data_IF_366853448864
#
_entry.id   IF_366853448864
#
_cell.length_a   1.000
_cell.length_b   1.000
_cell.length_c   1.000
_cell.angle_alpha   90.00
_cell.angle_beta   90.00
_cell.angle_gamma   90.00
#
_symmetry.space_group_name_H-M   'P 1'
#
loop_
_entity.id
_entity.type
_entity.pdbx_description
1 polymer ?
#
# COMPACT_ATOMS: atom_id res chain seq x y z
N UNK A 1 9.28 6.47 -1.27
CA UNK A 1 7.90 7.35 -1.10
C UNK A 1 7.65 7.85 -2.93
N UNK A 2 6.30 7.71 -3.22
CA UNK A 2 6.21 7.77 -4.44
C UNK A 2 5.28 9.20 -4.41
N UNK A 3 5.84 9.61 -5.66
CA UNK A 3 5.39 11.78 -6.02
C UNK A 3 4.45 10.86 -7.65
N UNK A 4 3.62 11.59 -7.40
CA UNK A 4 2.18 11.90 -8.93
C UNK A 4 1.69 12.82 -8.75
N UNK A 5 1.06 13.19 -9.61
CA UNK A 5 0.07 14.18 -9.62
C UNK A 5 -1.54 13.86 -10.55
N UNK A 6 -1.57 12.72 -11.18
CA UNK A 6 -3.20 12.61 -11.68
C UNK A 6 -3.18 11.15 -11.26
N UNK A 7 -2.31 10.47 -10.96
CA UNK A 7 -2.16 8.99 -10.42
C UNK A 7 -1.83 8.70 -9.26
N UNK A 8 -2.63 9.80 -8.05
CA UNK A 8 -2.52 9.23 -6.73
C UNK A 8 -3.54 8.54 -6.49
N UNK A 9 -4.49 8.31 -6.90
CA UNK A 9 -5.01 6.87 -6.64
C UNK A 9 -4.74 5.00 -6.98
N UNK A 10 -4.04 5.65 -7.86
CA UNK A 10 -3.44 4.19 -8.88
C UNK A 10 -2.45 3.43 -7.85
N UNK A 11 -1.61 4.79 -7.27
CA UNK A 11 -0.51 4.42 -6.52
C UNK A 11 -1.11 4.09 -4.89
N UNK A 12 -1.98 5.21 -4.76
CA UNK A 12 -2.56 4.63 -2.94
C UNK A 12 -3.35 3.13 -3.16
N UNK A 13 -3.90 3.24 -3.74
CA UNK A 13 -4.72 1.58 -4.41
C UNK A 13 -3.98 0.49 -4.25
N UNK A 14 -2.56 0.22 -4.92
CA UNK A 14 -1.80 -0.89 -5.19
C UNK A 14 -0.95 -0.91 -3.69
N UNK A 15 -0.42 0.77 -3.34
CA UNK A 15 0.33 0.21 -1.85
C UNK A 15 -0.80 -0.55 -0.98
N UNK A 16 -2.49 -0.24 -1.08
CA UNK A 16 -3.34 -0.86 0.11
C UNK A 16 -3.67 -1.74 -0.31
N UNK A 17 -3.85 -2.85 -1.08
CA UNK A 17 -4.11 -3.47 -1.55
C UNK A 17 -3.19 -4.95 -1.37
N UNK A 18 -1.16 -4.16 -0.81
CA UNK A 18 -0.20 -5.13 -0.94
C UNK A 18 -0.07 -5.33 0.61
N UNK A 19 -0.66 -4.38 1.85
CA UNK A 19 -0.88 -4.88 2.82
C UNK A 19 -1.38 -6.24 3.49
N UNK A 20 -2.62 -6.40 3.39
CA UNK A 20 -3.08 -7.46 3.41
C UNK A 20 -2.16 -8.57 2.67
N UNK A 21 -2.08 -8.54 1.79
CA UNK A 21 -1.78 -9.46 0.48
C UNK A 21 -0.34 -10.32 0.62
N UNK A 22 0.51 -9.45 1.51
CA UNK A 22 2.07 -9.80 1.24
C UNK A 22 2.34 -9.09 3.52
N UNK A 23 1.15 -8.74 4.01
CA UNK A 23 1.86 -8.57 5.17
C UNK A 23 2.95 -7.24 5.48
N UNK A 24 2.08 -6.03 4.37
CA UNK A 24 2.96 -4.54 4.91
C UNK A 24 2.70 -4.05 5.74
N UNK A 25 3.29 -3.37 6.59
CA UNK A 25 3.15 -2.27 7.67
C UNK A 25 1.53 -1.30 6.82
N UNK A 26 0.45 -0.84 7.30
CA UNK A 26 -0.41 -0.61 6.94
C UNK A 26 -0.15 0.88 6.61
N UNK A 27 -1.00 2.07 5.87
CA UNK A 27 -0.63 3.17 5.95
C UNK A 27 -0.51 3.93 7.84
N UNK A 28 0.48 4.76 7.92
CA UNK A 28 0.29 5.17 9.20
C UNK A 28 0.07 6.87 9.40
N UNK A 29 -0.67 6.99 10.00
CA UNK A 29 -1.50 8.90 10.96
C UNK A 29 -0.14 9.41 11.02
N UNK A 30 0.23 10.73 10.95
CA UNK A 30 1.40 11.40 11.41
C UNK A 30 1.18 11.73 13.13
N UNK A 31 0.01 11.17 13.87
CA UNK A 31 0.38 11.22 15.09
C UNK A 31 0.91 9.81 15.89
N UNK A 32 0.54 8.86 14.69
CA UNK A 32 1.15 7.15 14.94
C UNK A 32 2.38 7.05 15.41
N UNK A 33 3.19 6.99 16.58
CA UNK A 33 4.44 6.76 16.51
C UNK A 33 4.72 5.97 16.72
N UNK A 34 4.07 4.44 17.26
CA UNK A 34 4.28 3.65 17.62
C UNK A 34 4.18 2.32 16.50
N UNK A 35 3.17 2.61 15.72
CA UNK A 35 3.26 1.79 14.90
C UNK A 35 3.98 1.50 13.58
N UNK A 36 4.48 0.74 12.93
CA UNK A 36 5.63 0.16 11.94
C UNK A 36 5.36 1.20 10.87
N UNK A 37 6.43 1.92 10.24
CA UNK A 37 6.55 2.44 9.04
C UNK A 37 5.77 1.68 7.91
N UNK A 38 4.52 1.77 7.18
CA UNK A 38 4.63 1.85 5.49
C UNK A 38 5.79 1.87 4.49
N UNK A 39 6.10 0.58 3.99
CA UNK A 39 7.28 0.64 3.13
C UNK A 39 7.21 1.52 1.91
N UNK A 40 5.73 1.55 1.54
CA UNK A 40 5.34 2.60 0.39
C UNK A 40 4.32 3.77 0.89
N UNK A 41 4.37 4.81 0.64
CA UNK A 41 3.43 5.79 0.27
C UNK A 41 3.81 6.69 -0.80
N UNK A 42 2.14 7.35 -0.76
CA UNK A 42 2.18 8.57 -2.06
C UNK A 42 2.00 9.64 -1.58
N UNK A 43 2.43 10.68 -2.17
CA UNK A 43 1.94 12.20 -1.86
C UNK A 43 2.03 12.93 -3.17
N UNK A 44 0.74 13.60 -3.06
CA UNK A 44 1.34 14.66 -4.22
C UNK A 44 2.05 16.09 -3.69
N UNK A 45 2.92 16.33 -4.62
CA UNK A 45 3.90 17.50 -4.40
C UNK A 45 3.31 19.21 -5.07
N UNK A 46 2.33 19.19 -5.51
CA UNK A 46 1.57 19.95 -5.70
C UNK A 46 0.75 21.38 -4.95
N UNK A 47 0.37 20.43 -4.24
CA UNK A 47 -0.59 20.73 -2.51
C UNK A 47 -0.78 20.06 -1.60
N UNK A 48 -1.21 20.75 -0.38
CA UNK A 48 -1.75 20.20 0.76
C UNK A 48 -2.30 19.04 0.83
N UNK A 49 -2.61 18.20 1.82
CA UNK A 49 -3.27 17.05 1.76
C UNK A 49 -4.68 17.04 1.65
N UNK A 50 -6.01 18.29 2.33
CA UNK A 50 -6.98 17.98 2.19
C UNK A 50 -7.33 18.54 0.73
N UNK A 51 -6.49 18.79 -0.51
CA UNK A 51 -7.27 19.48 -1.49
C UNK A 51 -6.01 17.69 -2.13
N UNK A 52 -5.29 17.11 -2.26
CA UNK A 52 -4.75 15.86 -2.34
C UNK A 52 -6.22 15.03 -2.06
N UNK A 53 -6.52 15.40 -0.91
CA UNK A 53 -7.90 14.09 -0.82
C UNK A 53 -8.87 14.19 -1.75
N UNK A 54 -9.19 15.26 -1.76
CA UNK A 54 -10.55 15.81 -2.48
C UNK A 54 -9.91 15.53 -4.38
N UNK A 55 -8.77 15.85 -4.43
CA UNK A 55 -8.31 15.24 -5.77
C UNK A 55 -8.33 13.72 -6.04
N UNK A 56 -8.03 13.01 -4.95
CA UNK A 56 -8.45 11.28 -4.49
C UNK A 56 -10.25 10.86 -5.20
N UNK A 57 -10.67 11.79 -4.01
CA UNK A 57 -12.10 11.32 -3.94
C UNK A 57 -12.97 11.90 -5.31
N UNK A 58 -12.46 13.10 -5.81
CA UNK A 58 -13.40 14.04 -6.51
C UNK A 58 -14.89 14.40 -6.07
N UNK A 59 -14.34 14.51 -4.27
CA UNK A 59 -15.41 15.71 -3.45
C UNK A 59 -14.42 15.06 -1.93
N UNK A 60 -15.23 16.02 -1.36
CA UNK A 60 -15.08 16.23 -0.02
C UNK A 60 -14.59 14.39 0.79
N UNK A 61 -13.99 13.65 1.93
CA UNK A 61 -14.13 12.93 2.02
C UNK A 61 -15.62 13.08 2.99
N UNK A 62 -16.19 11.60 3.21
CA UNK A 62 -17.66 11.33 3.96
C UNK A 62 -17.04 10.13 4.91
N UNK A 63 -16.22 10.72 6.02
CA UNK A 63 -16.04 9.82 7.16
C UNK A 63 -17.03 9.55 7.91
N UNK A 64 -17.31 8.56 9.24
CA UNK A 64 -18.44 8.06 9.74
C UNK A 64 -18.36 9.35 11.39
N UNK A 65 -19.61 10.41 10.84
CA UNK A 65 -19.62 10.96 12.02
C UNK A 65 -20.72 10.86 12.23
N UNK A 66 -21.67 9.15 12.87
CA UNK A 66 -22.94 9.15 13.21
C UNK A 66 -23.03 9.32 14.77
N UNK A 67 -23.93 10.11 15.17
CA UNK A 67 -24.22 10.22 17.04
C UNK A 67 -24.18 8.95 17.12
N UNK A 68 -24.26 8.46 18.46
CA UNK A 68 -24.56 7.30 19.49
C UNK A 68 -25.37 6.69 19.60
N UNK A 69 -26.86 7.73 18.91
CA UNK A 69 -28.00 6.93 19.21
C UNK A 69 -28.27 6.29 17.81
N UNK A 70 -27.28 6.73 16.38
CA UNK A 70 -27.48 5.52 15.22
C UNK A 70 -26.80 4.07 15.39
N UNK A 71 -25.82 4.49 16.41
CA UNK A 71 -24.89 3.04 16.67
C UNK A 71 -26.12 2.26 17.59
N UNK A 72 -26.91 2.88 18.77
CA UNK A 72 -27.36 2.10 19.54
C UNK A 72 -28.67 1.23 18.51
N UNK A 73 -29.46 2.06 17.60
CA UNK A 73 -30.55 2.04 16.70
C UNK A 73 -29.94 0.65 15.72
N UNK A 74 -28.61 0.83 15.40
CA UNK A 74 -28.43 -0.60 14.42
C UNK A 74 -27.76 -1.68 15.65
N UNK A 75 -27.97 -1.44 17.01
CA UNK A 75 -27.98 -2.98 17.29
C UNK A 75 -26.72 -3.39 17.92
N UNK A 76 -25.83 -2.36 17.36
CA UNK A 76 -23.92 -2.60 17.17
C UNK A 76 -22.91 -2.93 18.58
N UNK A 77 -23.91 -2.93 19.84
CA UNK A 77 -23.69 -3.43 21.06
C UNK A 77 -22.11 -3.97 21.20
N UNK A 78 -21.65 -4.94 20.54
CA UNK A 78 -20.44 -5.55 20.84
C UNK A 78 -19.49 -4.66 20.58
N UNK A 79 -19.52 -3.53 18.90
CA UNK A 79 -18.95 -2.31 18.52
C UNK A 79 -18.56 -1.56 19.32
N UNK A 80 -19.80 -0.97 20.08
CA UNK A 80 -19.74 0.01 20.97
C UNK A 80 -18.93 -0.38 22.60
N UNK A 81 -18.64 -1.56 23.10
CA UNK A 81 -17.99 -1.82 23.78
C UNK A 81 -16.44 -2.16 23.68
N UNK A 82 -16.08 -2.34 22.28
CA UNK A 82 -14.76 -2.30 21.87
C UNK A 82 -14.08 -1.21 21.59
N UNK A 83 -14.52 -0.16 21.54
CA UNK A 83 -14.78 1.12 21.51
C UNK A 83 -15.20 1.46 19.44
N UNK A 84 -15.99 2.59 19.39
CA UNK A 84 -16.23 2.41 18.16
C UNK A 84 -14.76 3.46 17.31
N UNK A 85 -14.58 2.42 16.19
CA UNK A 85 -13.34 3.01 15.19
C UNK A 85 -13.69 4.04 14.26
N UNK A 86 -12.15 5.57 15.23
CA UNK A 86 -12.75 6.98 14.55
C UNK A 86 -12.17 6.52 12.51
N UNK A 87 -13.32 6.81 12.15
CA UNK A 87 -13.76 6.91 10.78
C UNK A 87 -13.87 7.95 10.21
N UNK A 88 -13.72 9.52 11.20
CA UNK A 88 -14.06 10.72 10.27
C UNK A 88 -13.66 11.09 9.79
N UNK A 89 -13.83 12.70 9.44
CA UNK A 89 -12.67 13.56 8.07
C UNK A 89 -11.73 13.86 8.74
N UNK A 90 -11.35 14.01 10.12
CA UNK A 90 -10.57 14.24 10.86
C UNK A 90 -8.98 13.07 10.19
N UNK A 91 -9.71 11.77 11.03
CA UNK A 91 -8.81 11.08 10.68
C UNK A 91 -8.25 11.07 9.18
N UNK A 92 -8.95 10.63 8.07
CA UNK A 92 -8.31 10.79 7.21
C UNK A 92 -7.32 11.86 7.00
N UNK A 93 -7.41 12.73 7.65
CA UNK A 93 -6.24 14.05 7.54
C UNK A 93 -5.58 13.35 7.78
N UNK A 94 -5.13 13.25 8.67
CA UNK A 94 -3.80 12.19 9.61
C UNK A 94 -3.22 11.81 8.39
N UNK A 95 -3.33 11.19 7.10
CA UNK A 95 -2.51 10.72 6.48
C UNK A 95 -2.13 11.72 5.14
N UNK A 96 -0.89 12.13 5.83
CA UNK A 96 -0.50 13.12 4.97
C UNK A 96 -0.31 13.08 3.70
N UNK A 97 -0.99 12.87 3.20
CA UNK A 97 -0.92 12.65 1.27
C UNK A 97 -0.39 13.61 0.25
N UNK A 98 -0.40 15.03 0.55
CA UNK A 98 0.08 16.76 0.31
C UNK A 98 1.12 16.64 0.47
N UNK A 99 1.52 17.77 0.02
CA UNK A 99 3.54 18.33 0.17
C UNK A 99 3.75 18.28 1.56
N UNK A 100 3.09 18.44 2.96
CA UNK A 100 3.75 18.42 3.70
C UNK A 100 5.11 17.63 4.37
N UNK A 101 6.25 18.05 4.79
CA UNK A 101 6.86 17.44 5.15
C UNK A 101 6.58 16.66 6.50
N UNK A 102 7.43 14.66 6.31
CA UNK A 102 7.42 13.89 7.18
C UNK A 102 8.16 13.05 7.42
N UNK A 103 9.11 13.24 8.10
CA UNK A 103 10.42 12.63 8.43
C UNK A 103 9.89 11.40 8.80
N UNK A 104 8.90 10.57 9.07
CA UNK A 104 8.92 8.96 9.22
C UNK A 104 9.35 8.75 7.83
N UNK A 105 8.81 9.42 6.78
CA UNK A 105 8.87 8.39 5.46
C UNK A 105 10.74 8.67 4.89
N UNK A 106 11.86 9.70 5.28
CA UNK A 106 13.13 9.87 4.90
C UNK A 106 14.24 9.50 5.92
N UNK A 107 13.69 9.77 7.01
CA UNK A 107 14.47 9.08 8.13
C UNK A 107 15.28 7.67 8.16
N UNK A 108 14.89 6.57 7.54
CA UNK A 108 15.69 5.35 7.00
C UNK A 108 16.69 5.47 5.86
N UNK A 109 17.75 4.87 6.98
CA UNK A 109 19.19 5.16 5.83
C UNK A 109 18.99 4.51 4.27
N UNK A 110 18.16 3.98 3.76
CA UNK A 110 18.16 3.72 2.60
C UNK A 110 16.50 4.28 1.93
N UNK A 111 15.90 5.23 2.57
CA UNK A 111 14.62 5.90 1.78
C UNK A 111 15.04 6.51 0.46
N UNK A 112 13.62 6.03 -0.02
CA UNK A 112 13.71 6.54 -1.84
C UNK A 112 12.62 7.12 -2.11
N UNK A 113 13.14 7.95 -2.59
CA UNK A 113 12.20 9.26 -3.34
C UNK A 113 11.59 8.56 -4.92
N UNK A 114 10.58 8.68 -5.22
CA UNK A 114 10.25 8.15 -6.62
C UNK A 114 9.38 8.62 -7.43
N UNK A 115 9.40 9.43 -8.26
CA UNK A 115 8.35 10.51 -8.96
C UNK A 115 7.53 9.24 -10.44
N UNK A 116 6.41 9.37 -10.19
CA UNK A 116 6.05 8.18 -11.35
C UNK A 116 5.03 9.91 -12.36
N UNK A 117 5.62 8.99 -13.20
CA UNK A 117 4.97 10.08 -14.61
C UNK A 117 4.46 9.03 -16.08
N UNK A 118 3.74 9.61 -16.28
CA UNK A 118 2.53 8.33 -16.75
C UNK A 118 2.24 9.48 -18.06
N UNK A 119 2.21 8.53 -19.61
CA UNK A 119 2.02 8.70 -20.76
C UNK A 119 2.66 10.62 -21.06
N UNK A 120 1.69 11.29 -21.16
CA UNK A 120 2.05 13.03 -21.37
C UNK A 120 2.53 13.67 -20.38
N UNK A 121 2.57 13.31 -19.07
CA UNK A 121 3.43 13.55 -17.77
C UNK A 121 5.04 13.81 -18.29
N UNK A 122 5.56 12.69 -18.84
CA UNK A 122 6.97 12.50 -19.42
C UNK A 122 7.44 13.90 -19.61
N UNK A 123 6.82 14.22 -20.91
CA UNK A 123 6.85 15.59 -21.57
C UNK A 123 6.31 16.67 -21.41
N UNK A 124 5.10 16.52 -21.14
CA UNK A 124 4.04 18.19 -20.80
C UNK A 124 5.17 18.88 -20.30
N UNK A 125 4.78 20.20 -20.71
CA UNK A 125 5.22 21.24 -20.35
C UNK A 125 4.80 22.48 -19.65
N UNK A 126 4.61 23.03 -18.91
CA UNK A 126 3.77 24.24 -18.26
C UNK A 126 3.67 24.63 -16.68
N UNK A 127 2.97 25.36 -16.27
CA UNK A 127 2.68 25.64 -14.43
C UNK A 127 2.63 24.61 -13.62
N UNK A 128 1.79 23.82 -14.19
CA UNK A 128 1.34 22.62 -13.61
C UNK A 128 2.80 21.37 -13.32
N UNK A 129 3.20 21.49 -14.67
CA UNK A 129 4.01 20.30 -14.46
C UNK A 129 5.73 20.75 -13.49
N UNK A 130 6.00 22.60 -13.51
CA UNK A 130 7.14 23.10 -13.16
C UNK A 130 6.64 23.32 -11.96
N UNK A 131 5.25 23.28 -11.55
CA UNK A 131 5.02 23.46 -9.70
C UNK A 131 5.10 21.86 -9.27
N UNK A 132 5.07 20.44 -10.07
CA UNK A 132 5.18 19.43 -9.79
C UNK A 132 6.39 19.09 -9.35
N UNK A 133 7.53 19.81 -10.90
CA UNK A 133 9.14 19.26 -10.65
C UNK A 133 9.44 20.05 -9.64
N UNK A 134 9.33 21.16 -9.39
CA UNK A 134 9.80 22.16 -8.66
C UNK A 134 9.39 21.55 -7.08
N UNK A 135 8.37 21.15 -6.46
CA UNK A 135 7.57 19.86 -5.34
C UNK A 135 8.61 18.95 -4.94
N UNK A 136 8.77 18.07 -6.06
CA UNK A 136 9.89 16.88 -5.88
C UNK A 136 11.58 17.32 -5.96
N UNK A 137 11.61 18.52 -6.19
CA UNK A 137 13.14 19.01 -6.26
C UNK A 137 13.18 19.52 -4.57
N UNK A 138 12.08 20.01 -4.09
CA UNK A 138 12.24 20.48 -2.76
C UNK A 138 12.09 19.15 -2.19
N UNK A 139 11.49 18.07 -1.87
CA UNK A 139 11.61 16.79 -1.15
C UNK A 139 12.87 16.13 -1.62
N UNK A 140 13.55 16.08 -2.66
CA UNK A 140 14.61 14.67 -2.84
C UNK A 140 15.73 15.26 -1.82
N UNK A 141 16.24 16.53 -1.92
CA UNK A 141 17.42 16.73 -0.68
C UNK A 141 17.36 15.64 0.58
N UNK A 142 15.80 15.08 1.14
CA UNK A 142 15.52 14.73 2.29
C UNK A 142 15.70 13.27 2.27
N UNK A 143 15.67 12.65 1.27
CA UNK A 143 15.67 11.26 0.69
C UNK A 143 17.12 10.76 0.61
N UNK A 144 17.37 9.08 0.86
CA UNK A 144 18.98 9.02 0.30
C UNK A 144 19.00 8.56 -0.72
N UNK A 145 17.54 7.70 -2.00
CA UNK A 145 17.88 8.12 -2.79
C UNK A 145 16.54 8.70 -3.74
N UNK A 146 17.38 8.74 -5.16
CA UNK A 146 16.10 9.58 -6.17
C UNK A 146 15.90 9.04 -7.53
N UNK A 147 14.72 8.64 -8.21
CA UNK A 147 14.23 7.64 -8.91
C UNK A 147 13.17 8.16 -9.52
N UNK A 148 13.15 8.55 -10.88
CA UNK A 148 11.89 8.42 -11.93
C UNK A 148 11.17 6.94 -12.39
N UNK A 149 10.47 6.87 -12.68
CA UNK A 149 9.36 5.61 -13.11
C UNK A 149 8.44 6.51 -14.46
N UNK A 150 8.96 6.29 -15.39
CA UNK A 150 8.38 6.59 -16.49
C UNK A 150 7.76 5.73 -17.32
N UNK A 151 6.22 5.54 -17.37
CA UNK A 151 5.38 4.55 -18.31
C UNK A 151 4.83 5.26 -19.54
N UNK A 152 5.37 5.02 -20.84
CA UNK A 152 5.29 5.89 -21.72
C UNK A 152 5.78 5.88 -23.09
N UNK A 153 5.89 6.36 -24.13
CA UNK A 153 6.55 6.44 -25.41
C UNK A 153 8.00 7.18 -25.00
N UNK A 154 7.96 8.17 -24.32
CA UNK A 154 9.01 9.52 -24.07
C UNK A 154 9.36 8.23 -22.65
N UNK A 155 10.98 8.80 -22.56
CA UNK A 155 11.88 8.11 -21.50
C UNK A 155 11.98 9.81 -20.54
N UNK A 156 11.85 9.51 -19.07
CA UNK A 156 11.47 10.96 -18.58
C UNK A 156 13.19 11.58 -18.79
N UNK A 157 13.35 12.48 -18.50
CA UNK A 157 14.29 13.69 -18.28
C UNK A 157 14.06 14.62 -17.41
N UNK A 158 14.89 13.69 -16.29
CA UNK A 158 14.51 14.36 -14.80
C UNK A 158 15.85 14.23 -14.34
N UNK A 159 16.61 15.77 -13.28
CA UNK A 159 17.78 15.74 -12.18
C UNK A 159 17.12 13.95 -11.05
N UNK A 160 17.49 12.95 -11.29
CA UNK A 160 17.23 11.96 -10.29
C UNK A 160 18.28 10.74 -10.53
N UNK A 161 18.65 9.90 -9.65
CA UNK A 161 19.85 8.91 -10.16
C UNK A 161 19.48 7.95 -10.46
N UNK A 162 18.69 7.46 -10.38
CA UNK A 162 17.83 6.48 -11.29
C UNK A 162 16.58 6.48 -12.39
N UNK A 163 16.35 6.26 -13.34
CA UNK A 163 14.89 6.43 -14.17
C UNK A 163 15.15 4.78 -14.97
N UNK A 164 13.85 4.39 -14.20
CA UNK A 164 12.87 3.25 -14.82
C UNK A 164 11.93 3.64 -15.77
N UNK A 165 12.63 3.42 -17.15
CA UNK A 165 11.46 3.28 -18.18
C UNK A 165 10.70 2.36 -19.05
N UNK A 166 9.52 2.28 -18.73
CA UNK A 166 8.85 1.41 -18.91
C UNK A 166 7.98 1.85 -20.73
N UNK A 167 8.92 1.37 -21.22
CA UNK A 167 7.94 1.99 -23.13
C UNK A 167 6.69 1.24 -23.29
N UNK A 168 6.36 1.70 -23.42
CA UNK A 168 4.65 1.87 -24.34
C UNK A 168 4.24 2.74 -24.66
N UNK A 169 2.94 2.23 -25.94
CA UNK A 169 2.40 3.55 -26.82
C UNK A 169 1.12 3.17 -25.79
N UNK A 170 0.47 4.44 -25.41
CA UNK A 170 -0.70 4.66 -24.57
C UNK A 170 -1.82 5.81 -25.29
N UNK A 171 -2.60 4.85 -26.19
CA UNK A 171 -4.04 5.68 -26.69
C UNK A 171 -4.37 6.48 -25.93
N UNK A 172 -4.77 7.67 -27.01
CA UNK A 172 -5.61 8.73 -26.25
C UNK A 172 -6.75 8.37 -25.58
N UNK A 173 -7.43 8.03 -24.55
CA UNK A 173 -8.45 7.78 -23.92
C UNK A 173 -9.06 8.98 -23.16
N UNK A 174 -10.73 9.41 -23.27
CA UNK A 174 -10.95 10.86 -22.00
C UNK A 174 -11.15 10.30 -20.77
N UNK A 175 -10.90 8.96 -20.06
CA UNK A 175 -10.80 8.83 -18.85
C UNK A 175 -9.33 8.25 -18.37
N UNK A 176 -8.26 8.43 -19.33
CA UNK A 176 -7.05 8.37 -19.07
C UNK A 176 -6.60 6.18 -18.71
N UNK A 177 -7.46 5.61 -19.58
CA UNK A 177 -7.84 4.37 -19.15
C UNK A 177 -6.35 3.50 -19.27
N UNK A 178 -5.65 3.61 -20.54
CA UNK A 178 -4.57 2.87 -20.85
C UNK A 178 -3.59 3.46 -19.81
N UNK A 179 -3.44 4.68 -19.85
CA UNK A 179 -2.23 4.97 -18.21
C UNK A 179 -2.89 4.62 -17.16
N UNK A 180 -3.96 4.70 -16.73
CA UNK A 180 -4.17 4.22 -15.18
C UNK A 180 -3.91 2.34 -15.25
N UNK A 181 -4.00 1.74 -16.36
CA UNK A 181 -4.05 0.33 -16.80
C UNK A 181 -2.55 -0.15 -16.85
N UNK A 182 -1.82 0.97 -17.23
CA UNK A 182 -0.28 0.55 -17.65
C UNK A 182 0.40 1.07 -16.04
N UNK A 183 0.06 2.07 -15.63
CA UNK A 183 0.37 2.05 -14.04
C UNK A 183 0.37 1.63 -12.60
N UNK A 184 -1.24 0.60 -13.25
CA UNK A 184 -1.66 -0.14 -12.30
C UNK A 184 -0.87 -2.16 -12.58
N UNK A 185 -0.33 -2.38 -13.68
CA UNK A 185 0.64 -2.71 -14.55
C UNK A 185 1.80 -2.90 -13.64
N UNK A 186 2.46 -1.70 -13.93
CA UNK A 186 3.50 -1.58 -13.62
C UNK A 186 3.84 -1.61 -12.40
N UNK A 187 3.46 -0.77 -11.31
CA UNK A 187 3.20 -0.72 -9.77
C UNK A 187 2.64 -2.78 -9.30
N UNK A 188 1.84 -3.26 -10.22
CA UNK A 188 1.95 -4.59 -9.73
C UNK A 188 3.29 -5.29 -9.58
N UNK A 189 3.36 -5.17 -10.64
CA UNK A 189 5.06 -5.85 -11.06
C UNK A 189 6.06 -5.30 -10.34
N UNK A 190 6.19 -4.40 -10.24
CA UNK A 190 7.26 -3.83 -9.12
C UNK A 190 6.70 -4.30 -8.09
N UNK A 191 5.65 -3.96 -7.21
CA UNK A 191 5.38 -4.43 -5.77
C UNK A 191 5.90 -6.27 -5.72
N UNK A 192 5.22 -6.92 -6.69
CA UNK A 192 5.10 -8.38 -6.52
C UNK A 192 6.38 -8.91 -6.45
N UNK A 193 7.57 -8.48 -7.45
CA UNK A 193 8.75 -8.75 -7.93
C UNK A 193 9.47 -8.49 -6.31
N UNK A 194 9.46 -6.97 -6.21
CA UNK A 194 10.33 -6.85 -4.63
C UNK A 194 10.05 -8.19 -3.73
N UNK A 195 8.15 -8.79 -3.17
CA UNK A 195 8.25 -9.54 -2.70
C UNK A 195 8.91 -11.23 -2.68
N UNK A 196 8.68 -11.07 -3.98
CA UNK A 196 9.74 -12.55 -4.88
C UNK A 196 11.02 -12.12 -3.97
N UNK A 197 11.68 -10.92 -4.29
CA UNK A 197 12.81 -10.86 -3.93
C UNK A 197 13.49 -10.98 -2.11
N UNK A 198 12.53 -10.52 -1.72
CA UNK A 198 12.20 -11.12 -0.22
C UNK A 198 11.71 -11.70 0.66
N UNK A 199 11.37 -12.46 -0.55
CA UNK A 199 11.44 -14.14 -0.17
C UNK A 199 9.60 -14.52 0.65
N UNK A 200 9.00 -13.55 0.22
CA UNK A 200 7.46 -13.78 0.77
C UNK A 200 6.36 -14.59 -0.27
N UNK A 201 7.14 -15.12 -1.02
CA UNK A 201 6.54 -15.76 -2.81
C UNK A 201 7.18 -17.17 -2.75
N UNK A 202 6.41 -18.25 -2.35
CA UNK A 202 7.21 -19.81 -2.31
C UNK A 202 6.22 -20.50 -3.90
N UNK A 203 7.30 -20.49 -4.50
CA UNK A 203 6.80 -20.98 -6.10
C UNK A 203 5.90 -19.68 -6.81
N UNK A 204 4.70 -20.09 -7.05
CA UNK A 204 3.74 -19.30 -7.56
C UNK A 204 2.65 -18.82 -6.56
N UNK A 205 3.20 -19.30 -4.98
CA UNK A 205 2.20 -18.92 -3.88
C UNK A 205 2.34 -17.84 -2.92
N UNK A 206 1.57 -16.88 -2.44
CA UNK A 206 1.58 -16.31 -1.50
C UNK A 206 2.03 -16.61 -0.08
N UNK A 207 3.14 -16.70 0.40
CA UNK A 207 3.26 -17.60 2.03
C UNK A 207 2.60 -17.26 2.92
N UNK A 208 2.85 -15.47 2.86
CA UNK A 208 2.52 -14.59 3.86
C UNK A 208 1.36 -13.94 3.85
N UNK A 209 -0.04 -15.14 3.51
CA UNK A 209 -1.40 -14.47 3.99
C UNK A 209 -1.65 -14.31 5.23
N UNK A 210 -2.35 -13.38 5.39
CA UNK A 210 -3.36 -12.90 6.35
C UNK A 210 -3.93 -13.65 6.21
N UNK A 211 -4.82 -14.15 7.66
CA UNK A 211 -6.11 -14.85 7.58
C UNK A 211 -7.09 -14.32 8.24
N UNK A 212 -7.50 -12.72 7.96
CA UNK A 212 -8.05 -12.33 8.57
C UNK A 212 -10.01 -12.48 8.58
N UNK A 213 -10.33 -12.67 7.56
CA UNK A 213 -12.07 -13.48 7.21
C UNK A 213 -12.36 -14.70 6.54
N UNK A 214 -13.35 -14.75 6.84
CA UNK A 214 -13.66 -16.34 5.99
C UNK A 214 -13.08 -16.78 4.84
N UNK A 215 -13.15 -16.59 3.73
CA UNK A 215 -12.30 -16.25 2.37
C UNK A 215 -10.64 -16.41 2.77
N UNK A 216 -10.19 -15.84 3.13
CA UNK A 216 -8.88 -15.48 3.61
C UNK A 216 -8.30 -16.93 4.45
N UNK A 217 -9.11 -17.57 5.22
CA UNK A 217 -8.52 -18.47 6.46
C UNK A 217 -9.43 -19.76 4.71
N UNK A 218 -10.44 -19.94 4.49
CA UNK A 218 -10.59 -21.14 3.46
C UNK A 218 -9.02 -21.21 2.65
N UNK A 219 -8.81 -20.18 1.77
CA UNK A 219 -7.67 -19.63 1.04
C UNK A 219 -6.34 -20.42 1.65
N UNK A 220 -6.01 -19.74 2.95
CA UNK A 220 -5.07 -20.53 3.93
C UNK A 220 -5.08 -21.99 4.28
N UNK A 221 -6.02 -22.16 4.37
CA UNK A 221 -6.57 -23.87 4.64
C UNK A 221 -5.53 -24.57 2.99
N UNK A 222 -6.78 -23.98 2.09
CA UNK A 222 -6.15 -24.41 0.73
C UNK A 222 -4.72 -24.69 0.47
N UNK A 223 -4.16 -23.50 0.60
CA UNK A 223 -2.29 -23.23 0.78
C UNK A 223 -1.74 -24.27 1.64
N UNK A 224 -1.84 -24.36 2.90
CA UNK A 224 -1.37 -25.30 3.34
C UNK A 224 -1.57 -26.91 3.16
N UNK A 225 -2.78 -27.32 2.69
CA UNK A 225 -3.24 -28.30 2.82
C UNK A 225 -2.19 -29.08 0.81
N UNK A 226 -1.94 -28.24 0.05
CA UNK A 226 -1.34 -28.05 -1.14
C UNK A 226 0.34 -28.15 -0.91
N UNK A 227 0.67 -26.82 -0.26
CA UNK A 227 2.32 -27.09 0.78
C UNK A 227 2.60 -28.12 1.31
N UNK A 228 1.97 -28.84 2.10
CA UNK A 228 2.28 -29.78 3.02
C UNK A 228 1.93 -30.96 2.56
N UNK A 229 1.02 -31.15 2.00
CA UNK A 229 0.80 -32.28 1.31
C UNK A 229 -0.43 -33.12 2.32
N UNK A 230 -0.82 -32.78 2.88
CA UNK A 230 -1.98 -33.06 3.89
C UNK A 230 -3.65 -32.57 2.84
N UNK A 231 -4.54 -33.20 3.99
CA UNK A 231 -5.92 -33.12 3.58
C UNK A 231 -6.11 -31.96 4.20
N UNK A 232 -7.49 -31.23 3.04
CA UNK A 232 -8.05 -30.09 3.97
C UNK A 232 -8.63 -29.86 5.52
N UNK A 233 -8.90 -30.90 5.97
CA UNK A 233 -9.34 -31.07 7.48
C UNK A 233 -8.28 -30.98 8.18
N UNK A 234 -7.04 -31.90 8.20
CA UNK A 234 -5.96 -31.46 8.69
C UNK A 234 -5.52 -30.41 8.51
N UNK A 235 -5.17 -29.66 7.21
CA UNK A 235 -4.87 -28.12 6.93
C UNK A 235 -5.35 -26.94 7.73
N UNK A 236 -6.53 -27.08 8.17
CA UNK A 236 -7.38 -26.53 9.20
C UNK A 236 -7.68 -26.29 10.08
N UNK A 237 -7.16 -27.87 11.19
CA UNK A 237 -6.42 -27.49 12.35
C UNK A 237 -5.28 -27.13 12.25
N UNK A 238 -4.49 -27.23 11.42
CA UNK A 238 -2.97 -26.84 11.63
C UNK A 238 -3.13 -25.27 11.74
N UNK A 239 -3.96 -25.03 10.74
CA UNK A 239 -3.44 -23.40 10.29
C UNK A 239 -4.35 -22.21 11.70
N UNK A 240 -5.32 -23.16 12.29
CA UNK A 240 -6.08 -22.70 13.46
C UNK A 240 -5.64 -22.70 14.82
N UNK A 241 -4.45 -23.45 14.59
CA UNK A 241 -3.57 -23.68 15.77
C UNK A 241 -2.39 -22.48 15.79
N UNK A 242 -2.08 -22.24 14.49
CA UNK A 242 -1.22 -21.60 14.11
C UNK A 242 -1.60 -19.96 14.27
N UNK A 243 -2.92 -19.76 13.73
CA UNK A 243 -3.83 -18.69 14.47
C UNK A 243 -3.47 -18.33 15.32
N UNK A 244 -3.94 -19.04 16.67
CA UNK A 244 -3.93 -18.68 17.57
C UNK A 244 -2.41 -18.55 18.44
N UNK A 245 -1.34 -19.11 18.18
CA UNK A 245 0.08 -19.09 18.17
C UNK A 245 0.35 -17.40 17.56
N UNK A 246 0.43 -17.11 16.37
CA UNK A 246 0.90 -16.00 16.09
C UNK A 246 0.06 -14.73 16.71
N UNK A 247 -1.12 -14.45 17.34
CA UNK A 247 -2.42 -14.06 17.88
C UNK A 247 -1.80 -13.50 19.36
N UNK A 248 -0.85 -14.52 19.55
CA UNK A 248 -0.57 -14.33 21.05
C UNK A 248 1.01 -13.65 21.07
N UNK A 249 1.28 -13.72 20.03
CA UNK A 249 2.73 -13.17 19.81
C UNK A 249 2.58 -11.52 19.53
N UNK A 250 3.64 -10.35 20.07
CA UNK A 250 3.53 -8.88 19.51
C UNK A 250 3.78 -8.48 18.14
N UNK A 251 1.86 -7.88 18.11
CA UNK A 251 2.00 -7.75 16.87
C UNK A 251 3.10 -6.48 16.20
N UNK A 252 3.29 -5.75 17.30
CA UNK A 252 4.45 -4.50 17.27
C UNK A 252 5.77 -4.81 16.68
N UNK A 253 6.42 -6.36 16.37
CA UNK A 253 7.27 -6.66 15.74
C UNK A 253 7.55 -6.96 14.18
N UNK A 254 8.14 -6.35 13.19
CA UNK A 254 8.20 -6.18 12.00
C UNK A 254 8.19 -7.92 10.89
N UNK A 255 8.35 -8.87 12.08
CA UNK A 255 8.32 -10.21 11.05
C UNK A 255 7.32 -11.04 12.03
N UNK A 256 6.85 -10.74 12.32
CA UNK A 256 5.60 -12.56 13.00
C UNK A 256 5.22 -13.12 12.16
N UNK A 257 5.47 -14.56 11.96
CA UNK A 257 5.35 -15.10 10.62
C UNK A 257 4.15 -15.64 10.18
N UNK A 258 3.52 -15.61 9.59
CA UNK A 258 2.46 -16.14 8.77
C UNK A 258 1.69 -17.55 9.92
N UNK A 259 0.29 -16.92 9.57
CA UNK A 259 -0.27 -18.89 10.26
C UNK A 259 -0.07 -19.55 9.06
N UNK A 260 -0.17 -19.40 7.49
CA UNK A 260 0.24 -20.68 6.60
C UNK A 260 1.48 -21.04 6.61
N UNK A 261 2.49 -20.30 7.32
CA UNK A 261 3.63 -20.47 6.72
C UNK A 261 4.15 -21.05 8.18
N UNK A 262 3.83 -20.86 9.56
CA UNK A 262 3.67 -21.55 10.62
C UNK A 262 3.74 -22.67 10.55
N UNK A 263 1.95 -23.12 9.80
CA UNK A 263 1.00 -24.21 9.80
C UNK A 263 2.12 -25.69 8.62
N UNK A 264 2.23 -24.98 7.73
CA UNK A 264 3.26 -25.88 6.38
C UNK A 264 4.39 -25.96 7.19
N UNK A 265 5.26 -25.51 7.73
CA UNK A 265 7.01 -25.38 8.61
C UNK A 265 6.36 -26.53 9.66
N UNK A 266 5.49 -26.38 10.78
CA UNK A 266 4.92 -27.35 11.73
C UNK A 266 4.72 -29.30 10.82
N UNK A 267 3.78 -29.12 9.94
CA UNK A 267 3.38 -30.33 9.19
C UNK A 267 4.35 -31.00 8.07
N UNK A 268 5.69 -29.99 8.09
CA UNK A 268 6.96 -30.82 6.87
C UNK A 268 7.40 -30.96 8.01
N UNK A 269 7.48 -30.73 9.32
CA UNK A 269 8.64 -30.76 10.45
C UNK A 269 7.76 -32.22 11.31
N UNK A 270 7.27 -32.60 11.46
CA UNK A 270 6.59 -33.78 12.12
C UNK A 270 6.27 -34.58 11.21
#
# INVERSE_FOLDING_TARGET
TYMTDRFLLDVLTDTTERAPTFRLPPFRKCDDAVSARSWAFVKNPCCGTPEAWFRVLQREPRGIDWPMSVYESLNVVTVIRNGLPRLNNAEIAKFLIGNERDPSRFEANDSGLAMILVGDEITRQGPSRDAFDAGFAAHAPDFARTAAIGIGPDRPDRQVETVFHVVCELPNAPLQLWERLAAKLVLNLMSTATMVRIGRVDGNYMSHVETTNKKLIDRGTRLVAHLAGVDYETACYALHEAMHEVAHQDRTTKDAPSPVAVAVERLRKG
#
